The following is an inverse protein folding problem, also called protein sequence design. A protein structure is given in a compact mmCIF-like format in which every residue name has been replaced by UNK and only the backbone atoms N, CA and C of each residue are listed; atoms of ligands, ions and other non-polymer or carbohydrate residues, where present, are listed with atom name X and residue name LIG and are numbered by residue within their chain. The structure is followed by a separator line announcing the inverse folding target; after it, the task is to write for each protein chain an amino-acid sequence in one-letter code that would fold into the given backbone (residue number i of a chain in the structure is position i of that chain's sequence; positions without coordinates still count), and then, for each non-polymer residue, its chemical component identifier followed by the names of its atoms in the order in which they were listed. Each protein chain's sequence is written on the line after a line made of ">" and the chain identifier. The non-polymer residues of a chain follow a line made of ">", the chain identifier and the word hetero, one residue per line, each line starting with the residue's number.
data_IF_170302004800
#
_entry.id   IF_170302004800
#
_cell.length_a   1.000
_cell.length_b   1.000
_cell.length_c   1.000
_cell.angle_alpha   90.00
_cell.angle_beta   90.00
_cell.angle_gamma   90.00
#
_symmetry.space_group_name_H-M   'P 1'
#
loop_
_entity.id
_entity.type
_entity.pdbx_description
1 polymer ?
#
# COMPACT_ATOMS: atom_id res chain seq x y z
N UNK A 1 11.51 -17.29 10.58
CA UNK A 1 10.74 -17.87 10.35
C UNK A 1 9.84 -18.38 9.19
N UNK A 2 9.14 -19.42 8.54
CA UNK A 2 9.02 -19.21 7.47
C UNK A 2 7.70 -18.51 7.04
N UNK A 3 7.62 -17.47 6.79
CA UNK A 3 6.29 -16.55 6.00
C UNK A 3 5.21 -17.49 5.42
N UNK A 4 3.76 -17.65 6.34
CA UNK A 4 2.63 -18.14 6.03
C UNK A 4 1.16 -17.56 5.37
N UNK A 5 1.48 -16.65 5.63
CA UNK A 5 0.21 -15.49 4.93
C UNK A 5 1.26 -13.75 5.32
N UNK A 6 0.71 -13.29 4.62
CA UNK A 6 0.85 -12.16 3.87
C UNK A 6 -0.80 -11.07 3.69
N UNK A 7 -1.20 -10.21 4.28
CA UNK A 7 -2.21 -9.51 4.46
C UNK A 7 -1.98 -7.51 3.78
N UNK A 8 -2.08 -7.29 2.67
CA UNK A 8 -2.55 -5.83 2.66
C UNK A 8 -3.02 -5.21 2.56
N UNK A 9 -3.91 -4.27 3.15
CA UNK A 9 -4.88 -3.44 3.06
C UNK A 9 -4.85 -2.50 2.73
N UNK A 10 -5.26 -1.01 1.93
CA UNK A 10 -5.33 0.10 1.33
C UNK A 10 -7.04 0.86 1.00
N UNK A 11 -7.56 0.98 2.05
CA UNK A 11 -8.93 1.30 1.81
C UNK A 11 -9.15 2.93 2.34
N UNK A 12 -9.95 3.31 2.12
CA UNK A 12 -10.53 4.43 1.89
C UNK A 12 -11.85 5.21 1.74
N UNK A 13 -11.78 6.07 1.99
CA UNK A 13 -13.43 6.54 1.00
C UNK A 13 -12.81 8.09 -0.27
N UNK A 14 -13.47 7.43 -0.89
CA UNK A 14 -13.37 9.24 -1.76
C UNK A 14 -14.65 9.68 -1.87
N UNK A 15 -13.85 11.50 -2.18
CA UNK A 15 -15.28 11.89 -1.77
C UNK A 15 -15.30 12.50 -3.33
N UNK A 16 -16.49 13.12 -4.03
CA UNK A 16 -16.66 13.91 -4.99
C UNK A 16 -15.38 15.01 -5.73
N UNK A 17 -14.78 14.59 -6.86
CA UNK A 17 -13.66 15.44 -7.07
C UNK A 17 -14.63 16.61 -8.23
N UNK A 18 -13.91 17.58 -8.00
CA UNK A 18 -13.63 18.83 -9.64
C UNK A 18 -13.91 18.66 -10.85
N UNK A 19 -13.38 17.40 -10.96
CA UNK A 19 -12.98 16.68 -12.24
C UNK A 19 -12.64 15.12 -12.48
N UNK A 20 -13.05 14.49 -13.03
CA UNK A 20 -12.68 12.83 -13.16
C UNK A 20 -11.03 12.74 -13.80
N UNK A 21 -10.44 12.42 -12.93
CA UNK A 21 -8.71 12.21 -13.22
C UNK A 21 -8.89 11.24 -14.19
N UNK A 22 -7.84 11.09 -15.21
CA UNK A 22 -7.39 9.92 -16.42
C UNK A 22 -7.71 8.50 -15.37
N UNK A 23 -6.87 8.65 -14.17
CA UNK A 23 -6.79 7.65 -13.16
C UNK A 23 -8.08 6.68 -12.70
N UNK A 24 -8.90 7.19 -13.16
CA UNK A 24 -10.16 6.97 -12.72
C UNK A 24 -11.30 6.39 -14.04
N UNK A 25 -10.64 6.46 -15.16
CA UNK A 25 -11.12 6.31 -16.50
C UNK A 25 -10.58 4.97 -17.02
N UNK A 26 -10.95 3.77 -16.89
CA UNK A 26 -10.55 2.67 -17.07
C UNK A 26 -9.77 2.40 -18.31
N UNK A 27 -10.64 3.09 -19.71
CA UNK A 27 -10.08 2.90 -20.92
C UNK A 27 -8.31 3.38 -20.82
N UNK A 28 -8.32 4.56 -20.07
CA UNK A 28 -7.08 5.27 -19.97
C UNK A 28 -5.84 5.01 -18.83
N UNK A 29 -6.46 4.60 -17.70
CA UNK A 29 -5.70 4.08 -16.47
C UNK A 29 -5.04 2.39 -16.20
N UNK A 30 -6.54 1.96 -17.66
CA UNK A 30 -5.61 0.02 -17.78
C UNK A 30 -5.88 -0.83 -16.89
N UNK A 31 -6.83 -0.14 -15.53
CA UNK A 31 -7.59 -0.40 -14.80
C UNK A 31 -7.18 -0.46 -13.31
N UNK A 32 -7.55 -0.78 -12.52
CA UNK A 32 -7.54 -0.26 -10.78
C UNK A 32 -5.85 -0.85 -10.16
N UNK A 33 -6.09 -1.90 -10.64
CA UNK A 33 -4.78 -3.04 -10.27
C UNK A 33 -3.30 -2.50 -10.85
N UNK A 34 -3.86 -1.76 -12.39
CA UNK A 34 -2.25 -1.09 -12.82
C UNK A 34 -1.46 0.15 -11.63
N UNK A 35 -2.57 0.70 -11.17
CA UNK A 35 -2.21 1.76 -10.21
C UNK A 35 -1.93 1.30 -9.13
N UNK A 36 -2.26 0.00 -8.30
CA UNK A 36 -1.71 -0.55 -7.14
C UNK A 36 -0.69 -1.44 -7.45
N UNK A 37 0.05 -1.55 -8.01
CA UNK A 37 1.13 -2.90 -8.32
C UNK A 37 2.08 -2.64 -7.58
N UNK A 38 2.86 -1.63 -6.91
CA UNK A 38 2.82 -1.40 -5.83
C UNK A 38 2.72 -2.51 -4.28
N UNK A 39 1.87 -2.74 -4.41
CA UNK A 39 0.97 -3.57 -3.07
C UNK A 39 1.09 -5.33 -3.98
N UNK A 40 0.89 -5.30 -5.28
CA UNK A 40 1.15 -6.70 -5.22
C UNK A 40 2.48 -6.97 -5.36
N UNK A 41 3.40 -6.34 -5.72
CA UNK A 41 4.66 -6.52 -5.90
C UNK A 41 5.38 -6.89 -4.29
N UNK A 42 5.06 -5.98 -3.11
CA UNK A 42 4.92 -5.90 -1.67
C UNK A 42 4.92 -7.33 -1.65
N UNK A 43 3.65 -7.71 -1.85
CA UNK A 43 3.32 -9.00 -1.38
C UNK A 43 3.64 -10.23 -1.92
N UNK A 44 4.47 -10.10 -3.15
CA UNK A 44 4.80 -11.01 -4.27
C UNK A 44 6.25 -11.08 -3.68
N UNK A 45 7.34 -10.21 -3.10
CA UNK A 45 8.30 -10.32 -2.07
C UNK A 45 8.61 -10.43 -1.35
N UNK A 46 7.37 -10.32 -0.39
CA UNK A 46 7.18 -10.73 0.85
C UNK A 46 7.00 -12.24 1.32
N UNK A 47 6.33 -13.06 -0.08
CA UNK A 47 6.08 -14.21 0.09
C UNK A 47 7.06 -15.28 -0.68
N UNK A 48 8.26 -14.44 -1.21
CA UNK A 48 8.82 -15.41 -2.00
C UNK A 48 8.78 -15.70 -3.27
N UNK A 49 7.77 -14.81 -4.11
CA UNK A 49 7.44 -15.00 -5.69
C UNK A 49 6.33 -14.96 -5.78
N UNK A 50 6.51 -15.29 -7.23
CA UNK A 50 4.49 -15.02 -7.47
C UNK A 50 3.99 -16.50 -6.86
N UNK A 51 2.73 -15.96 -6.51
CA UNK A 51 1.52 -17.03 -6.76
C UNK A 51 0.99 -17.79 -7.71
N UNK A 52 0.85 -19.50 -7.27
CA UNK A 52 0.28 -19.98 -8.31
C UNK A 52 -1.30 -19.89 -8.02
N UNK A 53 -1.84 -19.49 -7.91
CA UNK A 53 -3.29 -19.57 -8.11
C UNK A 53 -3.62 -17.82 -7.42
N UNK A 54 -4.59 -16.92 -8.69
CA UNK A 54 -5.34 -16.28 -8.04
C UNK A 54 -6.88 -15.86 -8.25
N UNK A 55 -7.80 -15.36 -6.85
CA UNK A 55 -9.52 -15.38 -7.50
C UNK A 55 -9.31 -13.55 -6.81
N UNK A 56 -10.08 -13.01 -7.64
CA UNK A 56 -10.42 -11.59 -7.05
C UNK A 56 -11.78 -11.36 -7.75
N UNK A 57 -12.56 -10.84 -6.54
CA UNK A 57 -13.69 -10.33 -6.53
C UNK A 57 -13.59 -9.19 -6.22
N UNK A 58 -14.51 -8.32 -6.81
CA UNK A 58 -14.99 -6.61 -6.54
C UNK A 58 -15.90 -5.96 -8.07
N UNK A 59 -15.03 -5.07 -8.05
CA UNK A 59 -15.90 -3.75 -8.84
C UNK A 59 -16.28 -2.65 -8.55
N UNK A 60 -17.08 -1.91 -9.50
CA UNK A 60 -17.77 -0.17 -8.95
C UNK A 60 -19.03 -0.53 -8.66
N UNK A 61 -19.05 -0.33 -6.70
CA UNK A 61 -20.08 0.01 -5.85
C UNK A 61 -20.49 0.85 -5.49
N UNK A 62 -19.94 1.99 -4.79
CA UNK A 62 -20.12 3.10 -4.37
C UNK A 62 -20.22 4.53 -5.33
N UNK A 63 -18.97 4.09 -6.35
CA UNK A 63 -18.92 5.26 -6.62
C UNK A 63 -18.82 5.59 -8.60
N UNK A 64 -20.08 4.77 -8.47
CA UNK A 64 -20.91 4.84 -10.12
C UNK A 64 -21.08 6.65 -10.71
N UNK A 65 -20.98 6.45 -12.05
CA UNK A 65 -21.19 7.60 -12.67
C UNK A 65 -20.28 8.63 -13.42
N UNK A 66 -20.67 9.55 -13.69
CA UNK A 66 -19.49 10.34 -14.74
C UNK A 66 -19.26 11.10 -14.13
N UNK A 67 -19.16 11.61 -12.63
CA UNK A 67 -18.50 12.30 -11.43
C UNK A 67 -17.86 11.55 -11.00
N UNK A 68 -17.25 9.84 -10.78
CA UNK A 68 -16.53 9.55 -10.54
C UNK A 68 -15.55 8.26 -11.46
N UNK A 69 -16.20 8.10 -12.77
CA UNK A 69 -15.64 7.91 -13.63
C UNK A 69 -15.94 5.94 -13.68
N UNK A 70 -14.98 5.32 -14.10
CA UNK A 70 -15.69 3.75 -14.17
C UNK A 70 -14.66 3.01 -14.12
N UNK A 71 -14.15 3.25 -12.83
CA UNK A 71 -12.69 2.41 -12.36
C UNK A 71 -13.54 1.51 -11.03
N UNK A 72 -12.82 0.30 -10.31
CA UNK A 72 -13.55 -0.23 -9.50
C UNK A 72 -12.84 0.06 -8.29
N UNK A 73 -13.76 0.54 -7.20
CA UNK A 73 -14.05 1.21 -6.10
C UNK A 73 -13.88 0.18 -5.05
N UNK A 74 -14.19 -1.16 -5.01
CA UNK A 74 -13.84 -2.24 -3.86
C UNK A 74 -13.31 -2.94 -4.83
N UNK A 75 -11.35 -3.91 -4.24
CA UNK A 75 -11.36 -4.87 -4.78
C UNK A 75 -10.75 -6.11 -3.57
N UNK A 76 -11.20 -7.77 -3.57
CA UNK A 76 -10.62 -7.98 -3.24
C UNK A 76 -9.62 -9.50 -3.78
N UNK A 77 -8.27 -9.47 -3.48
CA UNK A 77 -7.65 -10.58 -4.06
C UNK A 77 -6.87 -11.65 -3.00
N UNK A 78 -7.58 -13.04 -3.46
CA UNK A 78 -6.18 -14.05 -2.84
C UNK A 78 -5.76 -14.52 -3.64
N UNK A 79 -4.47 -14.65 -2.93
CA UNK A 79 -3.18 -15.49 -3.67
C UNK A 79 -3.00 -16.86 -3.10
N UNK A 80 -3.02 -18.11 -3.47
CA UNK A 80 -2.36 -19.07 -2.98
C UNK A 80 -0.90 -19.36 -3.66
N UNK A 81 -0.10 -19.56 -2.74
CA UNK A 81 1.23 -20.20 -2.71
C UNK A 81 1.56 -21.62 -2.23
N UNK A 82 2.56 -21.86 -3.04
CA UNK A 82 2.88 -23.42 -2.63
C UNK A 82 2.92 -23.60 -0.78
N UNK A 83 3.11 -24.94 -0.99
CA UNK A 83 2.96 -25.31 1.17
C UNK A 83 1.27 -24.81 1.89
N UNK A 84 0.65 -24.41 1.22
CA UNK A 84 -0.40 -23.98 1.88
C UNK A 84 -0.10 -22.72 2.24
N UNK A 85 0.82 -21.93 2.08
CA UNK A 85 0.58 -20.39 1.81
C UNK A 85 -0.23 -18.92 1.18
N UNK A 86 -0.48 -18.13 1.44
CA UNK A 86 -1.85 -18.09 0.96
C UNK A 86 -1.19 -15.66 1.30
N UNK A 87 -1.82 -15.08 0.41
CA UNK A 87 -2.02 -13.91 0.64
C UNK A 87 -2.90 -13.01 -0.01
N UNK A 88 -3.62 -12.05 0.76
CA UNK A 88 -4.85 -11.15 0.33
C UNK A 88 -4.32 -10.08 0.23
N UNK A 89 -4.66 -9.31 -0.91
CA UNK A 89 -5.03 -7.80 -1.40
C UNK A 89 -6.23 -6.85 -1.12
N UNK A 90 -6.62 -5.97 -0.03
CA UNK A 90 -7.77 -5.24 0.02
C UNK A 90 -7.41 -3.59 0.21
N UNK A 91 -8.56 -3.54 -1.61
CA UNK A 91 -8.29 -2.24 -1.67
C UNK A 91 -9.25 -1.47 -1.91
N UNK A 92 -9.27 -0.22 -2.20
CA UNK A 92 -10.69 0.75 -2.28
C UNK A 92 -10.91 1.69 -1.82
N UNK A 93 -11.66 2.31 -2.42
CA UNK A 93 -12.19 3.61 -2.35
C UNK A 93 -13.80 3.74 -1.51
N UNK A 94 -14.23 2.94 -1.32
CA UNK A 94 -15.48 2.76 -1.12
C UNK A 94 -15.38 2.22 0.67
N UNK A 95 -14.65 2.93 0.91
CA UNK A 95 -14.78 2.10 2.46
C UNK A 95 -14.56 2.95 3.56
N UNK A 96 -15.54 3.37 4.38
CA UNK A 96 -15.62 4.65 5.28
C UNK A 96 -14.64 4.54 6.56
N UNK A 97 -14.52 2.90 6.76
CA UNK A 97 -13.47 3.01 7.45
C UNK A 97 -11.71 2.81 6.64
N UNK A 98 -11.41 3.98 6.84
CA UNK A 98 -9.66 3.78 6.20
C UNK A 98 -8.91 2.80 6.86
N UNK A 99 -8.07 2.31 6.40
CA UNK A 99 -6.64 0.63 6.55
C UNK A 99 -6.03 1.21 5.65
N UNK A 100 -4.70 1.15 6.16
CA UNK A 100 -3.64 1.01 5.55
C UNK A 100 -2.35 0.86 6.20
N UNK A 101 -2.07 -1.10 6.22
CA UNK A 101 -1.43 -1.50 6.68
C UNK A 101 -0.48 -2.92 5.96
N UNK A 102 0.53 -3.54 6.67
CA UNK A 102 0.76 -4.84 5.98
C UNK A 102 0.90 -5.34 6.92
N UNK A 103 0.17 -6.85 7.09
CA UNK A 103 0.16 -7.53 8.26
C UNK A 103 1.13 -9.42 7.42
N UNK A 104 2.00 -9.64 8.23
CA UNK A 104 3.17 -11.33 8.29
C UNK A 104 2.92 -11.49 9.00
N UNK A 105 2.44 -13.07 8.79
CA UNK A 105 2.40 -14.05 9.85
C UNK A 105 3.18 -15.09 9.41
N UNK A 106 3.62 -15.50 10.29
CA UNK A 106 4.97 -16.33 10.24
C UNK A 106 4.96 -17.49 11.53
N UNK A 107 5.74 -18.46 11.05
CA UNK A 107 5.93 -19.82 11.95
C UNK A 107 6.14 -19.30 13.37
N UNK A 108 6.83 -18.45 13.33
CA UNK A 108 7.49 -18.36 14.88
C UNK A 108 7.32 -16.57 15.09
N UNK A 109 6.12 -15.63 14.52
CA UNK A 109 6.08 -14.70 14.77
C UNK A 109 4.88 -13.96 13.81
N UNK A 110 4.70 -12.37 13.84
CA UNK A 110 4.29 -11.97 12.95
C UNK A 110 4.44 -10.31 13.14
N UNK A 111 4.55 -9.60 11.97
CA UNK A 111 5.08 -7.94 11.87
C UNK A 111 3.43 -7.89 10.90
N UNK A 112 3.55 -6.54 12.19
CA UNK A 112 2.37 -6.13 11.36
C UNK A 112 2.99 -4.09 10.70
N UNK A 113 2.72 -3.99 9.71
CA UNK A 113 3.70 -2.19 9.56
C UNK A 113 2.26 -1.51 9.07
N UNK A 114 2.44 -0.21 10.29
CA UNK A 114 0.97 0.82 9.41
C UNK A 114 1.89 1.57 8.75
N UNK A 115 0.79 1.73 7.73
CA UNK A 115 1.27 2.84 6.78
C UNK A 115 0.93 4.30 6.87
N UNK A 116 -0.47 4.50 7.87
CA UNK A 116 -0.82 5.44 8.18
C UNK A 116 0.02 6.28 9.28
N UNK A 117 0.33 5.51 10.40
CA UNK A 117 1.03 5.89 11.25
C UNK A 117 2.45 5.64 11.34
N UNK A 118 3.53 5.72 10.42
CA UNK A 118 4.68 4.95 10.16
C UNK A 118 5.54 4.68 10.82
N UNK A 119 5.21 2.69 10.85
CA UNK A 119 5.97 2.03 12.14
C UNK A 119 5.55 0.88 12.01
N UNK A 120 6.43 -0.18 12.92
CA UNK A 120 6.29 -1.16 12.28
C UNK A 120 5.88 -2.04 13.67
N UNK A 121 4.92 -2.95 14.16
CA UNK A 121 5.40 -3.98 15.27
C UNK A 121 5.74 -5.45 15.09
N UNK A 122 6.68 -6.02 15.41
CA UNK A 122 6.75 -7.15 15.71
C UNK A 122 6.29 -7.79 16.76
N UNK A 123 5.84 -9.20 16.63
CA UNK A 123 5.30 -9.77 18.02
C UNK A 123 5.34 -11.05 17.50
N UNK A 124 6.21 -11.55 18.66
CA UNK A 124 6.70 -13.29 18.88
C UNK A 124 6.57 -13.54 20.39
N UNK A 125 5.52 -14.54 20.25
CA UNK A 125 4.80 -15.35 21.92
C UNK A 125 3.57 -13.64 22.07
N UNK A 126 3.87 -13.52 23.14
CA UNK A 126 2.99 -12.68 23.96
C UNK A 126 3.84 -11.08 23.75
N UNK A 127 5.23 -10.90 23.18
CA UNK A 127 5.73 -10.24 23.23
C UNK A 127 5.24 -8.78 21.64
N UNK A 128 5.23 -7.60 22.00
CA UNK A 128 5.34 -6.80 20.71
C UNK A 128 6.34 -5.80 21.11
N UNK A 129 7.20 -5.52 20.00
CA UNK A 129 8.12 -5.17 20.11
C UNK A 129 8.04 -3.72 18.63
N UNK A 130 7.67 -2.68 19.13
CA UNK A 130 7.57 -1.53 17.80
C UNK A 130 9.71 -1.41 17.44
N UNK A 131 9.24 -1.28 15.94
CA UNK A 131 10.16 -0.80 15.51
C UNK A 131 10.07 0.52 14.03
N UNK A 132 11.30 1.15 14.07
CA UNK A 132 11.03 2.21 12.98
C UNK A 132 10.94 1.08 11.45
N UNK A 133 10.09 2.05 10.49
CA UNK A 133 10.14 1.30 8.97
C UNK A 133 11.59 2.30 7.88
N UNK A 134 11.88 3.00 8.57
CA UNK A 134 12.90 4.18 8.03
C UNK A 134 14.23 4.07 8.64
N UNK A 135 15.10 4.45 8.51
CA UNK A 135 16.54 4.71 9.11
C UNK A 135 16.18 5.29 10.18
N UNK A 136 15.61 6.77 10.43
CA UNK A 136 15.31 7.60 11.57
C UNK A 136 13.73 7.44 12.14
N UNK A 137 13.76 7.75 13.15
CA UNK A 137 12.25 7.93 14.22
C UNK A 137 11.89 10.06 13.09
N UNK A 138 12.41 10.31 12.64
CA UNK A 138 12.37 11.77 12.05
C UNK A 138 11.85 11.58 10.63
N UNK A 139 12.33 10.65 10.10
CA UNK A 139 11.89 10.01 9.06
C UNK A 139 10.35 9.33 9.25
N UNK A 140 9.79 8.79 9.99
CA UNK A 140 9.09 8.17 10.01
C UNK A 140 7.67 8.69 10.56
N UNK A 141 8.18 10.17 11.47
CA UNK A 141 7.67 11.13 11.50
C UNK A 141 6.91 12.01 10.38
N UNK A 142 8.03 12.29 9.77
CA UNK A 142 7.94 13.35 7.99
C UNK A 142 7.05 12.36 7.57
N UNK A 143 7.25 11.10 7.16
CA UNK A 143 6.29 10.38 6.22
C UNK A 143 4.49 10.12 6.88
N UNK A 144 4.61 10.09 8.26
CA UNK A 144 3.03 10.00 9.27
C UNK A 144 2.46 11.57 8.77
N UNK A 145 3.22 12.34 8.89
CA UNK A 145 2.98 14.28 9.18
C UNK A 145 1.89 14.04 7.76
N UNK A 146 3.06 13.74 6.52
CA UNK A 146 2.28 14.18 5.14
C UNK A 146 1.63 13.35 4.71
N UNK A 147 1.57 11.39 5.13
CA UNK A 147 0.08 10.69 4.98
C UNK A 147 -1.42 11.61 5.20
N UNK A 148 -1.22 12.48 6.66
CA UNK A 148 -2.25 12.62 7.76
C UNK A 148 -2.19 14.44 7.23
N UNK A 149 -1.53 15.37 5.93
CA UNK A 149 -1.33 15.99 6.18
C UNK A 149 -2.42 16.81 4.57
N UNK A 150 -2.57 17.92 4.43
CA UNK A 150 -3.23 17.81 2.99
C UNK A 150 -2.71 18.09 1.70
N UNK A 151 -1.03 18.12 2.16
CA UNK A 151 0.10 17.90 1.27
C UNK A 151 0.15 16.52 1.09
N UNK A 152 -0.51 15.79 -0.06
CA UNK A 152 -0.35 14.82 -0.39
C UNK A 152 1.39 14.38 -1.09
N UNK A 153 1.08 13.31 -1.11
CA UNK A 153 1.96 12.47 -1.97
C UNK A 153 3.53 12.96 -2.51
N UNK A 154 4.46 12.57 -1.68
CA UNK A 154 6.02 13.30 -2.33
C UNK A 154 6.22 13.19 -3.89
N UNK A 155 5.62 12.62 -4.84
CA UNK A 155 5.38 12.92 -6.34
C UNK A 155 5.22 14.13 -6.62
N UNK A 156 3.79 14.20 -6.14
CA UNK A 156 3.10 15.88 -6.24
C UNK A 156 4.32 17.05 -6.18
N UNK A 157 5.10 17.01 -5.20
CA UNK A 157 5.80 17.72 -4.02
C UNK A 157 7.31 17.68 -5.19
N UNK A 158 7.26 16.96 -5.74
CA UNK A 158 8.68 16.80 -6.47
C UNK A 158 8.37 17.59 -8.05
N UNK A 159 7.48 17.67 -8.24
CA UNK A 159 7.37 18.40 -10.09
C UNK A 159 7.21 19.69 -9.59
N UNK A 160 7.13 20.70 -8.56
CA UNK A 160 7.51 22.22 -7.90
C UNK A 160 8.59 22.37 -7.93
N UNK A 161 8.95 22.91 -8.48
CA UNK A 161 10.57 24.31 -8.83
C UNK A 161 10.58 24.65 -7.13
N UNK A 162 11.75 24.28 -6.63
CA UNK A 162 12.55 24.55 -5.51
C UNK A 162 12.13 24.32 -4.00
N UNK A 163 11.40 23.09 -4.61
CA UNK A 163 10.65 21.81 -3.06
C UNK A 163 11.47 20.94 -3.30
N UNK A 164 12.46 20.66 -1.82
CA UNK A 164 13.23 19.33 -1.51
C UNK A 164 11.71 18.08 -1.68
N UNK A 165 12.43 16.99 -1.65
CA UNK A 165 11.86 15.67 -1.59
C UNK A 165 11.92 15.69 -0.09
N UNK A 166 10.65 15.08 0.80
CA UNK A 166 10.78 14.81 1.96
C UNK A 166 11.90 14.04 2.50
N UNK A 167 12.54 14.23 3.45
CA UNK A 167 13.39 13.50 3.78
C UNK A 167 13.34 11.86 4.04
N UNK A 168 12.33 11.20 4.42
CA UNK A 168 12.44 9.13 4.39
C UNK A 168 12.35 9.20 2.56
N UNK A 169 11.80 10.25 1.93
CA UNK A 169 11.62 9.27 0.38
C UNK A 169 13.11 10.11 -0.36
N UNK A 170 13.80 10.49 0.08
CA UNK A 170 15.26 11.13 -0.57
C UNK A 170 16.40 9.92 -0.13
N UNK A 171 16.11 9.36 1.19
CA UNK A 171 16.58 8.05 1.97
C UNK A 171 16.58 6.92 0.97
N UNK A 172 15.08 6.57 0.91
CA UNK A 172 14.92 5.35 0.29
C UNK A 172 15.47 5.46 -1.23
N UNK A 173 15.27 6.74 -1.91
CA UNK A 173 16.23 7.24 -3.50
C UNK A 173 17.35 6.65 -3.61
N UNK A 174 18.23 7.35 -2.83
CA UNK A 174 19.32 7.48 -2.44
C UNK A 174 19.85 5.73 -2.07
N UNK A 175 19.45 5.03 -1.03
CA UNK A 175 19.22 3.63 -0.98
C UNK A 175 19.20 2.72 -2.31
N UNK A 176 18.08 3.02 -3.03
CA UNK A 176 18.04 2.28 -4.40
C UNK A 176 19.13 2.50 -5.41
N UNK A 177 19.45 3.93 -5.51
CA UNK A 177 20.69 4.15 -6.66
C UNK A 177 21.86 3.49 -5.85
N UNK A 178 22.64 3.35 -5.13
CA UNK A 178 23.38 3.14 -4.18
C UNK A 178 23.24 0.84 -4.66
N UNK A 179 21.93 0.20 -4.76
CA UNK A 179 22.20 -0.64 -5.02
C UNK A 179 22.26 -1.17 -6.26
N UNK A 180 21.77 -0.01 -7.39
CA UNK A 180 22.59 -0.31 -8.77
C UNK A 180 23.96 0.19 -9.05
N UNK A 181 24.82 0.52 -8.23
CA UNK A 181 26.18 1.20 -8.80
C UNK A 181 26.86 -0.17 -8.16
#
# INVERSE_FOLDING_TARGET
>A
GKVLYCHSARNGWEDIQPSVSWKKIRAKSGGHLYHHIHELDCIQFLMGGCPEEVTMAGGNVAHCGEQFGDEDDMLFITMEYGDNRYAVLEYGSAFHWPEHYVLIQGTEGAIRLDMFNCGGTLKKGDKEEPFLMHKTQEEDDDRTRIYHGTEMDGAIMYGKPGKKPPMWLHSIMYDEMEYFN
#
